data_IF_575429656707
#
_entry.id   IF_575429656707
#
_cell.length_a   1.000
_cell.length_b   1.000
_cell.length_c   1.000
_cell.angle_alpha   90.00
_cell.angle_beta   90.00
_cell.angle_gamma   90.00
#
_symmetry.space_group_name_H-M   'P 1'
#
loop_
_entity.id
_entity.type
_entity.pdbx_description
1 polymer ?
#
# COMPACT_ATOMS: atom_id res chain seq x y z
N UNK A 1 -20.08 -7.89 -21.24
CA UNK A 1 -19.89 -8.95 -20.24
C UNK A 1 -18.69 -8.35 -18.98
N UNK A 2 -17.65 -8.22 -19.97
CA UNK A 2 -16.46 -8.19 -19.21
C UNK A 2 -16.02 -7.10 -18.63
N UNK A 3 -16.43 -5.81 -19.01
CA UNK A 3 -15.96 -4.67 -18.11
C UNK A 3 -16.85 -4.59 -16.65
N UNK A 4 -17.71 -5.15 -16.31
CA UNK A 4 -18.41 -5.05 -14.86
C UNK A 4 -17.86 -6.08 -13.96
N UNK A 5 -17.11 -7.63 -14.39
CA UNK A 5 -16.23 -8.67 -13.96
C UNK A 5 -15.03 -8.05 -13.21
N UNK A 6 -14.15 -7.62 -14.18
CA UNK A 6 -12.84 -6.50 -14.26
C UNK A 6 -13.05 -5.07 -13.65
N UNK A 7 -14.11 -4.52 -13.23
CA UNK A 7 -14.06 -3.71 -12.51
C UNK A 7 -14.56 -3.71 -11.27
N UNK A 8 -15.27 -4.67 -10.64
CA UNK A 8 -15.13 -5.51 -9.64
C UNK A 8 -14.17 -6.65 -9.16
N UNK A 9 -13.13 -6.89 -9.59
CA UNK A 9 -12.11 -7.94 -9.35
C UNK A 9 -11.11 -6.53 -8.81
N UNK A 10 -11.01 -5.22 -9.83
CA UNK A 10 -9.88 -4.38 -9.25
C UNK A 10 -10.70 -3.59 -7.84
N UNK A 11 -11.43 -3.36 -7.79
CA UNK A 11 -12.05 -2.78 -6.99
C UNK A 11 -11.94 -3.63 -5.59
N UNK A 12 -11.69 -5.29 -5.58
CA UNK A 12 -11.69 -6.33 -4.46
C UNK A 12 -10.13 -6.38 -4.21
N UNK A 13 -9.42 -5.97 -5.38
CA UNK A 13 -7.96 -6.13 -5.06
C UNK A 13 -7.21 -5.26 -5.24
N UNK A 14 -7.40 -3.57 -5.35
CA UNK A 14 -7.12 -2.28 -5.20
C UNK A 14 -6.19 -2.31 -3.97
N UNK A 15 -6.26 -2.44 -3.06
CA UNK A 15 -5.73 -2.09 -1.98
C UNK A 15 -4.64 -2.76 -1.90
N UNK A 16 -4.39 -4.32 -2.29
CA UNK A 16 -3.42 -5.47 -2.14
C UNK A 16 -2.39 -5.13 -3.44
N UNK A 17 -3.13 -4.19 -4.90
CA UNK A 17 -1.83 -3.42 -5.63
C UNK A 17 -1.87 -2.19 -5.02
N UNK A 18 -2.19 -1.15 -4.36
CA UNK A 18 -1.23 0.13 -3.61
C UNK A 18 -0.69 -0.65 -2.40
N UNK A 19 -0.65 -1.68 -1.95
CA UNK A 19 0.58 -2.44 -1.49
C UNK A 19 1.79 -2.90 -2.07
N UNK A 20 1.36 -3.35 -3.14
CA UNK A 20 2.40 -4.14 -4.05
C UNK A 20 2.85 -2.80 -4.68
N UNK A 21 2.64 -1.80 -4.85
CA UNK A 21 3.04 -0.82 -5.72
C UNK A 21 3.96 -0.10 -4.61
N UNK A 22 3.60 -0.09 -3.38
CA UNK A 22 4.22 0.55 -2.34
C UNK A 22 5.90 -0.21 -2.44
N UNK A 23 5.85 -1.17 -2.06
CA UNK A 23 6.84 -2.03 -1.90
C UNK A 23 7.51 -1.94 -3.04
N UNK A 24 6.88 -2.14 -4.19
CA UNK A 24 8.20 -2.64 -4.93
C UNK A 24 8.87 -1.17 -5.37
N UNK A 25 8.18 0.10 -4.62
CA UNK A 25 8.98 1.56 -5.07
C UNK A 25 9.87 1.24 -3.92
N UNK A 26 9.47 1.11 -2.50
CA UNK A 26 10.25 1.32 -1.33
C UNK A 26 11.63 0.06 -1.91
N UNK A 27 11.49 -1.30 -1.98
CA UNK A 27 12.46 -1.98 -2.76
C UNK A 27 13.11 -1.03 -3.43
N UNK A 28 12.81 -0.62 -4.71
CA UNK A 28 13.71 0.06 -5.59
C UNK A 28 14.46 0.86 -5.22
N UNK A 29 13.80 2.17 -4.81
CA UNK A 29 14.28 3.30 -3.69
C UNK A 29 15.76 2.40 -3.21
N UNK A 30 15.31 1.72 -2.27
CA UNK A 30 16.70 1.28 -1.88
C UNK A 30 17.43 0.91 -2.28
N UNK A 31 17.46 -0.16 -2.84
CA UNK A 31 18.34 -0.92 -3.85
C UNK A 31 19.44 0.10 -4.95
N UNK A 32 18.42 1.27 -5.59
CA UNK A 32 19.26 2.80 -5.86
C UNK A 32 19.87 2.91 -5.28
N UNK A 33 19.51 3.20 -4.49
CA UNK A 33 20.35 4.49 -3.12
C UNK A 33 21.81 3.53 -2.40
N UNK A 34 21.47 2.35 -2.49
CA UNK A 34 22.28 1.47 -1.47
C UNK A 34 23.65 0.68 -2.67
N UNK A 35 22.88 1.10 -3.98
CA UNK A 35 24.04 0.87 -4.91
C UNK A 35 25.47 1.85 -5.49
N UNK A 36 26.53 1.10 -5.38
CA UNK A 36 27.68 2.54 -5.25
C UNK A 36 27.80 3.15 -6.36
N UNK A 37 27.09 3.12 -7.61
CA UNK A 37 26.56 3.77 -8.41
C UNK A 37 25.80 5.51 -7.89
N UNK A 38 24.54 5.11 -6.80
CA UNK A 38 24.08 6.10 -7.01
C UNK A 38 24.12 6.68 -5.17
N UNK A 39 25.24 6.26 -4.49
CA UNK A 39 25.45 6.00 -2.59
C UNK A 39 25.21 7.40 -2.31
N UNK A 40 24.52 7.68 -1.36
CA UNK A 40 23.80 9.12 -1.15
C UNK A 40 24.13 8.90 0.40
N UNK A 41 25.22 9.93 0.67
CA UNK A 41 25.61 9.94 2.09
C UNK A 41 24.55 10.19 3.02
N UNK A 42 24.40 9.11 3.96
CA UNK A 42 23.01 9.26 4.91
C UNK A 42 22.01 8.35 4.49
N UNK A 43 22.21 7.32 3.82
CA UNK A 43 21.14 6.25 3.07
C UNK A 43 19.71 7.01 2.17
N UNK A 44 19.21 6.43 2.41
CA UNK A 44 17.81 6.61 1.32
C UNK A 44 17.00 7.72 1.86
N UNK A 45 16.43 8.41 0.49
CA UNK A 45 15.82 9.08 0.88
C UNK A 45 14.61 9.07 2.11
N UNK A 46 14.65 9.11 3.20
CA UNK A 46 13.80 9.41 4.21
C UNK A 46 12.57 10.24 3.61
N UNK A 47 12.28 11.07 3.34
CA UNK A 47 11.23 12.27 2.96
C UNK A 47 10.50 11.78 1.65
N UNK A 48 11.22 11.11 0.86
CA UNK A 48 10.19 10.38 -0.47
C UNK A 48 9.81 9.32 0.09
N UNK A 49 10.58 8.54 0.81
CA UNK A 49 9.95 7.48 1.10
C UNK A 49 8.56 7.47 2.35
N UNK A 50 8.96 8.40 3.09
CA UNK A 50 7.56 9.11 4.16
C UNK A 50 6.51 9.59 3.16
N UNK A 51 6.98 10.11 1.98
CA UNK A 51 5.70 10.87 1.63
C UNK A 51 4.88 9.58 0.94
N UNK A 52 5.65 8.56 0.30
CA UNK A 52 5.27 7.61 -0.35
C UNK A 52 4.35 6.59 0.24
N UNK A 53 4.46 6.59 1.45
CA UNK A 53 3.94 5.49 2.59
C UNK A 53 2.58 6.80 3.04
N UNK A 54 2.69 8.00 2.96
CA UNK A 54 1.72 8.62 3.30
C UNK A 54 0.30 8.68 2.62
N UNK A 55 0.83 8.71 1.14
CA UNK A 55 0.34 8.67 -0.14
C UNK A 55 -0.61 7.27 -0.08
N UNK A 56 0.29 6.18 0.09
CA UNK A 56 -0.21 4.87 0.61
C UNK A 56 -1.06 4.44 1.33
N UNK A 57 -1.43 5.09 2.45
CA UNK A 57 -1.93 5.33 3.52
C UNK A 57 -3.20 5.81 3.20
N UNK A 58 -2.80 7.08 2.92
CA UNK A 58 -4.01 7.91 1.93
C UNK A 58 -5.33 7.26 1.38
N UNK A 59 -4.73 6.57 0.12
CA UNK A 59 -4.97 5.95 -0.70
C UNK A 59 -5.69 4.25 -0.03
N UNK A 60 -5.51 3.93 0.75
CA UNK A 60 -6.22 2.89 1.71
C UNK A 60 -7.27 2.76 2.35
N UNK A 61 -6.86 4.14 3.35
CA UNK A 61 -8.08 4.82 4.29
C UNK A 61 -8.83 5.48 3.22
N UNK A 62 -8.86 5.62 1.83
CA UNK A 62 -9.87 6.42 1.32
C UNK A 62 -10.88 5.70 0.23
N UNK A 63 -10.10 4.54 -0.31
CA UNK A 63 -10.62 2.99 -0.45
C UNK A 63 -11.54 1.91 0.97
N UNK A 64 -11.15 2.20 2.07
CA UNK A 64 -11.66 1.56 3.08
C UNK A 64 -13.02 2.89 3.31
N UNK A 65 -12.82 4.11 3.13
CA UNK A 65 -13.98 4.91 3.77
C UNK A 65 -14.77 5.05 2.29
N UNK A 66 -14.10 4.46 1.22
CA UNK A 66 -15.67 4.59 0.18
C UNK A 66 -16.26 3.33 0.32
N UNK A 67 -16.05 2.82 0.94
CA UNK A 67 -16.94 1.12 1.19
C UNK A 67 -17.32 1.08 2.39
N UNK A 68 -17.44 2.19 3.21
CA UNK A 68 -18.04 2.33 4.73
C UNK A 68 -19.41 1.95 5.05
N UNK A 69 -20.37 1.97 3.97
CA UNK A 69 -21.58 1.38 3.36
C UNK A 69 -21.84 -0.09 4.09
N UNK A 70 -21.26 -0.87 3.91
CA UNK A 70 -20.76 -2.32 4.21
C UNK A 70 -21.24 -2.21 5.50
N UNK A 71 -20.12 -1.07 6.31
CA UNK A 71 -20.58 -1.82 7.93
C UNK A 71 -21.33 -1.23 8.34
N UNK A 72 -22.29 -0.34 7.76
CA UNK A 72 -23.72 0.05 8.29
C UNK A 72 -24.87 -1.46 8.10
N UNK A 73 -24.70 -2.00 7.01
CA UNK A 73 -25.32 -2.89 6.63
C UNK A 73 -24.30 -4.09 6.13
N UNK A 74 -23.77 -4.76 7.41
CA UNK A 74 -22.83 -6.14 7.34
C UNK A 74 -23.92 -7.32 7.23
N UNK A 75 -25.10 -7.54 7.23
CA UNK A 75 -25.83 -8.69 6.97
C UNK A 75 -26.25 -9.21 5.66
N UNK A 76 -26.15 -8.15 4.58
CA UNK A 76 -25.91 -7.96 3.34
C UNK A 76 -24.85 -7.57 2.44
N UNK A 77 -23.99 -7.57 3.05
CA UNK A 77 -22.60 -7.42 2.55
C UNK A 77 -22.24 -8.52 1.73
N UNK A 78 -22.18 -8.58 0.57
CA UNK A 78 -21.25 -9.07 -0.46
C UNK A 78 -19.68 -9.71 -0.18
N UNK A 79 -19.97 -11.32 -0.60
CA UNK A 79 -18.34 -11.58 -0.17
C UNK A 79 -17.14 -10.73 -0.98
N UNK A 80 -17.96 -9.98 -1.75
CA UNK A 80 -16.53 -8.99 -2.53
C UNK A 80 -16.30 -7.73 -1.62
N UNK A 81 -17.33 -7.39 -0.64
CA UNK A 81 -16.95 -6.46 0.58
C UNK A 81 -16.33 -6.67 1.59
N UNK A 82 -16.19 -8.08 1.79
CA UNK A 82 -15.04 -8.66 2.77
C UNK A 82 -13.77 -8.65 2.51
N UNK A 83 -13.73 -9.00 1.12
CA UNK A 83 -12.57 -8.87 0.52
C UNK A 83 -11.80 -7.88 0.41
N UNK A 84 -12.54 -6.43 -0.20
CA UNK A 84 -11.91 -5.38 -0.35
C UNK A 84 -11.32 -4.71 1.34
N UNK A 85 -12.04 -4.97 2.21
CA UNK A 85 -12.17 -4.86 3.69
C UNK A 85 -10.95 -5.23 4.37
N UNK A 86 -10.59 -6.43 4.12
CA UNK A 86 -9.43 -7.61 4.62
C UNK A 86 -8.47 -7.02 3.83
N UNK A 87 -8.62 -7.12 2.26
CA UNK A 87 -7.43 -6.46 1.70
C UNK A 87 -6.96 -5.12 2.24
N UNK A 88 -7.67 -4.44 2.47
CA UNK A 88 -7.57 -2.79 3.09
C UNK A 88 -6.69 -3.05 4.25
N UNK A 89 -7.58 -3.67 4.86
CA UNK A 89 -6.52 -4.19 6.49
C UNK A 89 -5.25 -5.01 6.51
N UNK A 90 -5.09 -6.03 5.11
CA UNK A 90 -3.61 -6.78 4.94
C UNK A 90 -3.12 -5.11 4.18
N UNK A 91 -3.25 -4.69 3.35
CA UNK A 91 -2.41 -3.70 2.33
C UNK A 91 -1.96 -2.43 4.02
N UNK A 92 -2.70 -2.35 4.61
CA UNK A 92 -2.45 -1.35 5.92
C UNK A 92 -1.38 -2.06 6.49
N UNK A 93 -1.25 -3.18 6.94
CA UNK A 93 -0.48 -3.92 7.13
C UNK A 93 0.67 -3.84 7.07
N UNK A 94 1.19 -4.40 5.67
CA UNK A 94 2.06 -4.21 4.84
C UNK A 94 2.71 -3.30 4.50
N UNK A 95 1.95 -2.37 4.60
CA UNK A 95 2.46 -0.73 4.31
C UNK A 95 3.39 0.02 5.83
N UNK A 96 2.78 -0.35 6.69
CA UNK A 96 3.34 -0.20 7.76
C UNK A 96 4.70 -1.02 8.38
N UNK A 97 4.65 -2.54 8.02
CA UNK A 97 5.82 -3.24 7.91
C UNK A 97 6.93 -3.15 7.24
N UNK A 98 6.60 -2.28 5.83
CA UNK A 98 7.35 -2.43 4.59
C UNK A 98 8.03 -1.07 5.40
N UNK A 99 7.07 -0.19 5.34
CA UNK A 99 7.74 1.79 5.70
C UNK A 99 8.72 1.65 6.92
N UNK A 100 7.46 1.00 8.28
CA UNK A 100 8.49 1.57 9.56
C UNK A 100 9.96 1.34 9.84
N UNK A 101 10.77 -0.36 8.98
CA UNK A 101 12.11 -0.17 9.14
C UNK A 101 13.12 0.76 8.26
N UNK A 102 11.91 1.28 6.91
CA UNK A 102 12.76 1.56 6.09
C UNK A 102 12.97 3.50 6.61
N UNK A 103 12.38 3.84 7.87
CA UNK A 103 12.29 4.90 8.35
C UNK A 103 13.13 5.00 9.52
N UNK A 104 13.23 3.89 9.99
CA UNK A 104 13.74 3.50 11.75
C UNK A 104 15.60 3.48 11.24
N UNK A 105 16.16 3.10 10.46
CA UNK A 105 17.16 2.32 9.78
C UNK A 105 17.83 3.57 9.65
N UNK A 106 18.97 3.81 9.87
CA UNK A 106 20.48 4.52 9.13
C UNK A 106 20.92 3.99 8.56
N UNK A 107 20.92 4.41 7.03
CA UNK A 107 22.09 3.68 6.22
C UNK A 107 21.96 2.53 5.34
N UNK A 108 22.42 2.11 4.53
CA UNK A 108 22.75 0.98 3.80
C UNK A 108 23.20 -0.26 4.62
N UNK A 109 22.76 -1.24 4.70
CA UNK A 109 23.68 -2.33 5.49
C UNK A 109 24.62 -3.24 4.20
#
# INVERSE_FOLDING_TARGET
MHDHFFRQLLRGTLPMLVWAAHFTFSYLMAAAQCTPALMRDGGPDRTLLGIATAVALAICLWLAWRERGILHHAKDAALLDWAGALGALLALVGILWTGLPLLLVEGCA
#
